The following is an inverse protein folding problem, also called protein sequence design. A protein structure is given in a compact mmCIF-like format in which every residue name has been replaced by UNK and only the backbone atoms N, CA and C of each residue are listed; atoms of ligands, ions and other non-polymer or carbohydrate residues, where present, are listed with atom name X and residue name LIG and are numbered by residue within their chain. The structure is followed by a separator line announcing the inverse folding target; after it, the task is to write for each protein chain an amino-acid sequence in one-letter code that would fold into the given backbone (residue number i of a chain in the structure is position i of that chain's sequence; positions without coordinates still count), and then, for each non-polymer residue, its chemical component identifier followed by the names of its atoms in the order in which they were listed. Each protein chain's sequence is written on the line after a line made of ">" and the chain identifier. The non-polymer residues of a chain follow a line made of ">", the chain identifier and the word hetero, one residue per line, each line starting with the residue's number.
data_IF_105814802566
#
_entry.id   IF_105814802566
#
_cell.length_a   1.000
_cell.length_b   1.000
_cell.length_c   1.000
_cell.angle_alpha   90.00
_cell.angle_beta   90.00
_cell.angle_gamma   90.00
#
_symmetry.space_group_name_H-M   'P 1'
#
loop_
_entity.id
_entity.type
_entity.pdbx_description
1 polymer ?
#
# COMPACT_ATOMS: atom_id res chain seq x y z
N UNK A 1 -14.42 -26.03 -15.80
CA UNK A 1 -15.83 -25.34 -15.96
C UNK A 1 -15.87 -24.76 -14.48
N UNK A 2 -15.09 -25.01 -13.41
CA UNK A 2 -15.55 -24.89 -12.26
C UNK A 2 -15.03 -23.68 -11.61
N UNK A 3 -14.20 -22.92 -11.92
CA UNK A 3 -13.46 -21.94 -11.24
C UNK A 3 -13.69 -20.69 -11.77
N UNK A 4 -14.51 -19.92 -12.66
CA UNK A 4 -15.05 -18.63 -13.79
C UNK A 4 -15.94 -19.10 -12.99
N UNK A 5 -17.10 -19.75 -12.05
CA UNK A 5 -18.25 -19.89 -11.66
C UNK A 5 -17.91 -19.10 -10.05
N UNK A 6 -16.90 -19.46 -9.61
CA UNK A 6 -16.56 -19.06 -8.20
C UNK A 6 -16.27 -18.02 -8.12
N UNK A 7 -15.32 -16.99 -9.01
CA UNK A 7 -14.86 -15.90 -9.11
C UNK A 7 -15.56 -14.98 -9.25
N UNK A 8 -17.08 -15.63 -10.41
CA UNK A 8 -18.08 -14.43 -10.45
C UNK A 8 -19.16 -13.99 -9.43
N UNK A 9 -19.14 -15.73 -8.67
CA UNK A 9 -20.58 -15.40 -7.53
C UNK A 9 -19.47 -14.91 -6.14
N UNK A 10 -18.12 -14.58 -6.22
CA UNK A 10 -17.44 -13.96 -5.37
C UNK A 10 -18.01 -12.46 -5.69
N UNK A 11 -17.50 -12.26 -6.83
CA UNK A 11 -17.52 -10.60 -7.28
C UNK A 11 -19.13 -10.15 -6.69
N UNK A 12 -20.25 -11.07 -6.72
CA UNK A 12 -21.36 -11.03 -6.79
C UNK A 12 -21.85 -10.26 -5.43
N UNK A 13 -20.95 -11.17 -4.36
CA UNK A 13 -21.28 -11.12 -2.93
C UNK A 13 -20.39 -9.82 -2.70
N UNK A 14 -19.25 -9.57 -2.97
CA UNK A 14 -18.76 -8.18 -2.65
C UNK A 14 -19.25 -7.45 -3.37
N UNK A 15 -19.75 -6.94 -4.02
CA UNK A 15 -20.79 -6.01 -4.75
C UNK A 15 -21.69 -5.93 -3.96
N UNK A 16 -22.59 -7.06 -3.43
CA UNK A 16 -23.65 -7.11 -2.13
C UNK A 16 -22.94 -6.44 -0.96
N UNK A 17 -21.91 -6.76 -0.76
CA UNK A 17 -21.37 -6.47 0.92
C UNK A 17 -20.73 -4.53 0.94
N UNK A 18 -20.75 -4.47 -0.67
CA UNK A 18 -20.65 -2.45 -0.22
C UNK A 18 -21.77 -1.78 -0.83
N UNK A 19 -23.03 -2.99 -1.51
CA UNK A 19 -24.02 -1.83 -2.24
C UNK A 19 -24.79 -0.86 -1.05
N UNK A 20 -24.81 -1.20 0.58
CA UNK A 20 -25.24 -0.12 1.37
C UNK A 20 -24.37 0.44 2.21
N UNK A 21 -22.94 0.34 1.59
CA UNK A 21 -21.94 1.23 2.57
C UNK A 21 -21.70 2.36 1.93
N UNK A 22 -22.15 3.60 2.59
CA UNK A 22 -21.14 4.64 2.51
C UNK A 22 -19.83 5.10 2.60
N UNK A 23 -19.08 4.43 2.19
CA UNK A 23 -17.77 4.93 2.51
C UNK A 23 -17.10 4.64 1.21
N UNK A 24 -15.34 5.33 1.34
CA UNK A 24 -14.70 5.49 0.04
C UNK A 24 -14.33 3.89 -0.50
N UNK A 25 -14.10 2.61 0.47
CA UNK A 25 -14.07 1.40 -0.02
C UNK A 25 -15.26 1.32 -0.97
N UNK A 26 -16.91 1.19 -0.62
CA UNK A 26 -17.60 1.25 -0.80
C UNK A 26 -17.60 1.99 -2.44
N UNK A 27 -17.33 2.72 -3.09
CA UNK A 27 -17.61 4.17 -3.67
C UNK A 27 -16.57 3.35 -4.76
N UNK A 28 -14.79 2.86 -4.49
CA UNK A 28 -14.47 2.29 -5.35
C UNK A 28 -14.45 0.76 -5.75
N UNK A 29 -15.01 0.03 -4.74
CA UNK A 29 -15.34 -1.62 -4.99
C UNK A 29 -16.67 -1.38 -6.28
N UNK A 30 -17.81 0.01 -6.00
CA UNK A 30 -18.83 -0.15 -7.34
C UNK A 30 -18.35 0.07 -8.20
N UNK A 31 -17.50 0.95 -8.43
CA UNK A 31 -16.75 1.78 -9.72
C UNK A 31 -16.19 0.34 -10.21
N UNK A 32 -15.02 -0.32 -9.50
CA UNK A 32 -14.87 -1.56 -9.94
C UNK A 32 -15.37 -2.76 -10.46
N UNK A 33 -16.51 -2.95 -10.33
CA UNK A 33 -17.24 -3.48 -10.14
C UNK A 33 -18.65 -3.25 -11.86
N UNK A 34 -18.37 -1.90 -12.42
CA UNK A 34 -19.28 -1.22 -12.57
C UNK A 34 -21.11 -1.15 -12.18
N UNK A 35 -20.81 -1.02 -10.89
CA UNK A 35 -22.30 -0.69 -10.10
C UNK A 35 -22.14 0.22 -9.48
N UNK A 36 -22.20 1.02 -10.31
CA UNK A 36 -22.31 3.12 -9.41
C UNK A 36 -23.75 3.20 -8.93
N UNK A 37 -23.57 3.98 -7.76
CA UNK A 37 -24.96 4.03 -7.31
C UNK A 37 -25.46 6.20 -7.83
N UNK A 38 -26.80 6.10 -7.99
CA UNK A 38 -26.81 7.73 -8.22
C UNK A 38 -26.23 8.71 -7.43
N UNK A 39 -25.96 8.23 -5.77
CA UNK A 39 -25.24 8.94 -4.74
C UNK A 39 -24.35 8.80 -5.10
N UNK A 40 -23.26 8.24 -5.40
CA UNK A 40 -21.42 8.34 -5.19
C UNK A 40 -21.13 9.32 -5.63
N UNK A 41 -21.52 9.97 -6.49
CA UNK A 41 -20.79 11.33 -6.17
C UNK A 41 -21.22 12.26 -5.40
N UNK A 42 -22.21 12.32 -5.14
CA UNK A 42 -22.04 13.27 -3.76
C UNK A 42 -21.48 12.88 -2.85
N UNK A 43 -21.85 11.49 -2.30
CA UNK A 43 -20.75 10.39 -1.52
C UNK A 43 -19.41 11.10 -1.79
N UNK A 44 -18.85 10.80 -2.84
CA UNK A 44 -17.66 11.08 -2.83
C UNK A 44 -17.06 12.69 -2.83
N UNK A 45 -17.79 13.54 -2.88
CA UNK A 45 -17.96 15.17 -2.38
C UNK A 45 -17.68 15.48 -0.70
N UNK A 46 -18.53 14.39 -0.13
CA UNK A 46 -19.20 14.46 1.03
C UNK A 46 -17.85 13.94 1.77
N UNK A 47 -16.96 12.97 1.58
CA UNK A 47 -15.69 12.15 1.48
C UNK A 47 -14.90 12.83 1.24
N UNK A 48 -14.72 13.84 0.17
CA UNK A 48 -13.51 14.82 0.37
C UNK A 48 -14.08 15.71 1.33
N UNK A 49 -14.75 16.05 1.51
CA UNK A 49 -15.15 17.11 2.38
C UNK A 49 -14.47 17.02 3.99
N UNK A 50 -14.78 15.99 4.21
CA UNK A 50 -14.96 15.43 5.61
C UNK A 50 -12.87 14.89 5.57
N UNK A 51 -12.71 14.37 4.60
CA UNK A 51 -11.28 14.06 5.29
C UNK A 51 -9.86 15.71 4.94
N UNK A 52 -10.77 16.50 4.08
CA UNK A 52 -9.85 17.21 4.23
C UNK A 52 -10.20 18.79 5.40
N UNK A 53 -11.22 18.43 6.46
CA UNK A 53 -11.53 19.07 7.68
C UNK A 53 -10.77 18.46 8.41
N UNK A 54 -9.74 17.00 8.27
CA UNK A 54 -9.09 16.32 9.24
C UNK A 54 -7.43 16.97 9.68
N UNK A 55 -7.61 18.05 8.22
CA UNK A 55 -6.09 18.13 8.17
C UNK A 55 -5.84 19.53 8.87
N UNK A 56 -4.81 19.57 9.77
CA UNK A 56 -4.12 20.52 10.67
C UNK A 56 -3.62 21.67 9.36
N UNK A 57 -3.56 22.78 9.87
CA UNK A 57 -2.91 23.94 9.72
C UNK A 57 -1.44 23.76 8.70
N UNK A 58 -0.43 22.77 9.18
CA UNK A 58 0.40 22.49 8.79
C UNK A 58 0.80 21.50 7.42
N UNK A 59 -0.89 20.79 7.54
CA UNK A 59 -1.21 19.88 6.18
C UNK A 59 -1.32 18.47 7.14
N UNK A 60 -1.32 18.36 8.31
CA UNK A 60 -0.66 16.99 9.11
C UNK A 60 -1.94 16.27 9.24
N UNK A 61 -2.21 15.20 9.77
CA UNK A 61 -3.86 14.33 10.27
C UNK A 61 -2.76 13.77 11.98
N UNK A 62 -3.14 14.89 12.43
CA UNK A 62 -2.70 14.46 13.92
C UNK A 62 -1.27 14.96 14.42
N UNK A 63 -0.43 15.14 13.56
CA UNK A 63 0.89 15.15 13.19
C UNK A 63 1.69 13.96 13.08
N UNK A 64 0.81 13.02 12.53
CA UNK A 64 1.62 11.58 12.44
C UNK A 64 1.36 11.86 10.52
N UNK A 65 2.96 10.89 10.57
CA UNK A 65 3.16 10.82 8.98
C UNK A 65 2.33 9.54 8.33
N UNK A 66 1.93 8.33 9.12
CA UNK A 66 1.45 7.33 8.47
C UNK A 66 -0.19 7.56 8.20
N UNK A 67 -0.85 8.57 9.07
CA UNK A 67 -1.98 8.98 8.93
C UNK A 67 -1.99 9.94 7.79
N UNK A 68 -1.42 10.76 7.60
CA UNK A 68 -1.31 11.85 6.29
C UNK A 68 -1.18 11.29 5.41
N UNK A 69 -0.24 10.23 5.16
CA UNK A 69 0.06 9.80 3.98
C UNK A 69 -1.46 8.68 3.61
N UNK A 70 -1.73 8.17 4.49
CA UNK A 70 -3.04 7.35 3.97
C UNK A 70 -4.27 8.38 4.08
N UNK A 71 -4.41 9.50 4.23
CA UNK A 71 -5.28 10.50 3.86
C UNK A 71 -5.32 11.12 2.78
N UNK A 72 -4.07 11.34 2.26
CA UNK A 72 -3.40 11.50 1.05
C UNK A 72 -4.26 11.04 -0.03
N UNK A 73 -3.86 9.53 0.49
CA UNK A 73 -3.84 8.18 -0.51
C UNK A 73 -5.47 8.36 -0.93
N UNK A 74 -6.36 8.34 0.46
CA UNK A 74 -7.81 8.50 0.57
C UNK A 74 -8.15 9.56 -0.69
N UNK A 75 -7.61 10.77 -0.95
CA UNK A 75 -8.08 12.04 -1.63
C UNK A 75 -7.98 11.51 -3.13
N UNK A 76 -6.68 10.75 -3.22
CA UNK A 76 -6.05 10.37 -5.06
C UNK A 76 -7.57 9.62 -5.09
N UNK A 77 -7.76 8.36 -4.21
CA UNK A 77 -8.30 7.14 -4.89
C UNK A 77 -9.77 7.86 -4.94
N UNK A 78 -10.06 8.73 -4.04
CA UNK A 78 -11.50 9.73 -4.55
C UNK A 78 -12.05 10.51 -5.85
N UNK A 79 -11.17 10.62 -6.14
CA UNK A 79 -10.39 11.86 -7.83
C UNK A 79 -9.97 12.89 -7.51
N UNK A 80 -9.31 13.24 -5.85
CA UNK A 80 -8.73 14.55 -6.45
C UNK A 80 -7.99 14.50 -6.99
N UNK A 81 -7.55 15.84 -8.13
CA UNK A 81 -6.57 16.22 -8.72
C UNK A 81 -5.49 16.77 -7.59
N UNK A 82 -4.20 16.03 -8.28
CA UNK A 82 -3.03 16.75 -7.31
C UNK A 82 -2.97 17.87 -7.07
N UNK A 83 -3.04 19.30 -7.53
CA UNK A 83 -3.26 20.67 -7.29
C UNK A 83 -4.32 20.92 -6.44
N UNK A 84 -4.88 20.09 -6.04
CA UNK A 84 -6.24 20.27 -4.81
C UNK A 84 -5.44 20.76 -3.55
N UNK A 85 -6.12 21.63 -3.20
CA UNK A 85 -5.48 22.62 -2.01
C UNK A 85 -5.52 21.76 -1.19
N UNK A 86 -5.96 20.93 -0.30
CA UNK A 86 -6.63 19.64 0.63
C UNK A 86 -5.30 18.78 0.41
N UNK A 87 -5.02 18.26 -0.96
CA UNK A 87 -3.97 17.09 -1.12
C UNK A 87 -2.63 17.75 -0.90
N UNK A 88 -2.30 19.14 -1.75
CA UNK A 88 -0.91 19.85 -1.66
C UNK A 88 -0.15 19.87 -0.45
N UNK A 89 -1.90 20.14 0.28
CA UNK A 89 -0.75 20.65 2.08
C UNK A 89 -0.30 19.06 2.44
N UNK A 90 -1.58 17.88 2.34
CA UNK A 90 -0.91 16.91 3.38
C UNK A 90 0.34 16.33 2.21
N UNK A 91 0.72 16.09 1.06
CA UNK A 91 1.70 15.91 0.67
C UNK A 91 2.69 16.91 0.93
N UNK A 92 2.82 18.23 1.29
CA UNK A 92 3.66 18.96 1.55
C UNK A 92 4.22 18.65 3.11
N UNK A 93 2.84 18.53 3.46
CA UNK A 93 3.52 17.80 5.26
C UNK A 93 4.46 16.95 5.13
N UNK A 94 4.39 15.62 4.26
CA UNK A 94 4.70 14.23 3.87
C UNK A 94 6.11 14.43 3.55
N UNK A 95 6.47 15.38 2.29
CA UNK A 95 7.64 15.81 2.12
C UNK A 95 8.72 16.65 3.39
N UNK A 96 8.54 17.64 3.73
CA UNK A 96 8.73 18.08 5.31
C UNK A 96 9.25 17.07 6.22
N UNK A 97 9.00 15.72 6.35
CA UNK A 97 9.55 14.68 6.85
C UNK A 97 10.69 14.00 6.39
N UNK A 98 11.03 14.69 5.08
CA UNK A 98 12.50 13.80 4.51
C UNK A 98 13.36 13.99 5.41
N UNK A 99 14.46 13.09 5.62
CA UNK A 99 15.57 13.49 6.37
C UNK A 99 15.65 14.22 7.88
N UNK A 100 14.51 14.33 8.58
CA UNK A 100 14.22 14.49 9.58
C UNK A 100 14.47 13.63 10.41
N UNK A 101 14.97 14.17 11.90
CA UNK A 101 15.17 13.30 12.58
C UNK A 101 14.44 12.12 13.34
N UNK A 102 14.89 10.44 13.55
CA UNK A 102 13.93 9.24 13.59
C UNK A 102 13.16 8.70 12.21
N UNK A 103 14.11 9.44 10.94
CA UNK A 103 13.72 8.63 9.21
C UNK A 103 14.63 7.25 9.37
N UNK A 104 14.07 6.46 8.76
CA UNK A 104 14.55 4.85 8.37
C UNK A 104 16.44 5.58 8.06
N UNK A 105 17.33 4.32 8.52
CA UNK A 105 18.82 4.54 8.66
C UNK A 105 19.47 5.74 9.14
N UNK A 106 18.64 6.53 10.14
CA UNK A 106 19.18 7.40 11.02
C UNK A 106 20.16 6.73 12.10
N UNK A 107 21.54 7.23 12.55
CA UNK A 107 22.16 6.73 13.17
C UNK A 107 22.95 5.85 12.60
N UNK A 108 24.43 5.95 13.25
CA UNK A 108 25.11 4.85 13.17
C UNK A 108 26.12 4.39 14.56
N UNK A 109 25.60 3.51 15.31
CA UNK A 109 26.79 3.01 16.39
C UNK A 109 27.82 1.81 15.76
N UNK A 110 29.25 1.93 16.75
CA UNK A 110 29.90 0.99 16.11
C UNK A 110 29.39 -0.50 16.14
N UNK A 111 28.70 -0.92 17.04
CA UNK A 111 28.01 -2.32 17.17
C UNK A 111 27.18 -2.88 15.56
N UNK A 112 26.06 -1.58 15.58
CA UNK A 112 25.69 -1.38 14.55
C UNK A 112 26.25 -1.82 12.96
N UNK A 113 27.45 -0.69 13.15
CA UNK A 113 28.24 -0.63 12.11
C UNK A 113 28.72 -1.99 11.23
N UNK A 114 29.29 -2.52 12.53
CA UNK A 114 30.19 -3.88 12.32
C UNK A 114 29.18 -4.90 12.24
N UNK A 115 27.71 -5.43 12.66
CA UNK A 115 27.01 -6.02 12.33
C UNK A 115 26.24 -5.84 11.01
N UNK A 116 26.52 -4.94 9.82
CA UNK A 116 26.05 -4.14 8.94
C UNK A 116 24.47 -3.81 8.74
N UNK A 117 24.46 -3.88 10.44
CA UNK A 117 22.77 -3.59 10.48
C UNK A 117 22.70 -2.02 10.78
N UNK A 118 23.36 -0.84 10.06
CA UNK A 118 23.50 0.65 9.91
C UNK A 118 23.43 1.10 8.49
N UNK A 119 22.16 1.83 8.19
CA UNK A 119 21.87 1.90 6.72
C UNK A 119 22.21 3.74 7.08
N UNK A 120 22.92 4.10 7.25
CA UNK A 120 23.39 5.44 7.17
C UNK A 120 23.83 5.80 6.06
N UNK A 121 24.40 5.28 5.11
CA UNK A 121 24.65 5.64 3.69
C UNK A 121 23.22 6.20 2.55
N UNK A 122 22.14 5.72 3.05
CA UNK A 122 20.99 5.97 2.20
C UNK A 122 20.00 7.56 2.79
N UNK A 123 19.84 8.18 1.81
CA UNK A 123 18.69 9.30 2.57
C UNK A 123 17.71 9.31 1.50
N UNK A 124 17.04 10.38 1.85
CA UNK A 124 15.29 10.61 1.54
C UNK A 124 14.19 10.21 1.99
N UNK A 125 14.63 9.09 2.90
CA UNK A 125 13.96 8.86 3.95
C UNK A 125 13.18 9.94 4.63
N UNK A 126 11.59 9.09 4.91
CA UNK A 126 10.53 10.09 5.69
C UNK A 126 10.74 9.63 6.99
N UNK A 127 10.91 10.43 7.95
CA UNK A 127 10.72 10.53 9.38
C UNK A 127 8.93 10.26 9.96
N UNK A 128 9.07 9.06 10.35
CA UNK A 128 7.62 8.93 10.78
C UNK A 128 7.56 9.77 12.52
N UNK A 129 8.76 10.12 13.34
CA UNK A 129 8.21 10.95 14.33
C UNK A 129 9.92 10.84 15.25
N UNK A 130 10.39 11.57 16.04
CA UNK A 130 12.05 11.53 16.85
C UNK A 130 12.39 10.63 16.85
N UNK A 131 14.07 10.51 17.48
CA UNK A 131 14.63 9.08 18.11
C UNK A 131 13.69 8.97 19.41
N UNK A 132 13.16 9.92 19.95
CA UNK A 132 12.60 9.39 21.10
C UNK A 132 10.99 8.85 21.26
N UNK A 133 10.57 8.83 19.96
CA UNK A 133 9.09 8.54 20.25
C UNK A 133 9.16 7.05 19.22
N UNK A 134 8.48 6.16 20.10
CA UNK A 134 8.45 4.59 19.49
C UNK A 134 7.08 4.48 18.54
N UNK A 135 8.04 4.24 17.45
CA UNK A 135 6.39 3.61 16.13
C UNK A 135 6.20 2.74 16.44
N UNK A 136 6.67 1.47 16.63
CA UNK A 136 6.34 -0.03 16.40
C UNK A 136 5.40 -0.29 17.88
N UNK A 137 4.20 -1.19 17.29
CA UNK A 137 4.00 -1.98 16.68
C UNK A 137 3.32 -1.09 15.55
N UNK A 138 3.80 -1.04 14.39
CA UNK A 138 3.20 -0.19 13.18
C UNK A 138 2.00 -1.51 12.98
N UNK A 139 0.47 -1.44 12.40
CA UNK A 139 -0.37 -1.77 11.44
C UNK A 139 -0.72 -0.94 10.76
N UNK A 140 -0.89 -1.09 9.03
CA UNK A 140 -0.99 -1.18 8.65
C UNK A 140 -2.59 -1.30 7.21
N UNK A 141 -3.35 -0.43 6.75
CA UNK A 141 -4.91 -0.81 6.86
C UNK A 141 -4.72 -2.53 6.06
N UNK A 142 -3.90 -2.68 5.28
CA UNK A 142 -3.69 -4.07 4.52
C UNK A 142 -3.46 -4.97 5.57
N UNK A 143 -3.29 -5.07 6.78
CA UNK A 143 -3.22 -6.10 7.89
C UNK A 143 -1.50 -6.68 8.11
N UNK A 144 -0.98 -5.66 7.46
CA UNK A 144 0.26 -5.91 7.67
C UNK A 144 0.72 -5.01 9.05
N UNK A 145 2.03 -5.81 10.17
CA UNK A 145 2.24 -5.28 10.88
C UNK A 145 3.49 -5.25 11.37
N UNK A 146 4.49 -4.64 11.74
CA UNK A 146 5.83 -4.34 11.59
C UNK A 146 5.71 -4.09 13.84
N UNK A 147 6.47 -5.52 14.18
CA UNK A 147 6.52 -5.15 15.40
C UNK A 147 8.10 -4.47 15.84
N UNK A 148 9.08 -4.82 14.96
CA UNK A 148 10.52 -4.13 15.19
C UNK A 148 10.30 -1.98 14.61
N UNK A 149 10.63 -1.65 15.71
CA UNK A 149 11.05 -0.04 15.56
C UNK A 149 12.01 0.14 13.97
N UNK A 150 12.81 -0.42 13.51
CA UNK A 150 13.41 -0.47 12.36
C UNK A 150 12.58 -0.60 10.80
N UNK A 151 12.19 -1.98 11.10
CA UNK A 151 11.01 -2.29 10.03
C UNK A 151 10.05 -1.30 10.21
N UNK A 152 9.28 -0.81 11.37
CA UNK A 152 8.23 -0.37 11.35
C UNK A 152 8.26 1.35 10.85
N UNK A 153 9.60 2.01 10.85
CA UNK A 153 10.13 2.98 10.36
C UNK A 153 10.18 3.04 8.64
N UNK A 154 11.18 1.70 8.39
CA UNK A 154 11.07 1.70 7.00
C UNK A 154 9.90 1.58 6.44
N UNK A 155 8.24 0.55 7.04
CA UNK A 155 7.75 0.50 6.66
C UNK A 155 6.65 1.58 6.53
N UNK A 156 6.87 3.04 7.19
CA UNK A 156 5.79 4.00 7.68
C UNK A 156 6.88 4.93 6.28
N UNK A 157 8.06 4.70 6.31
CA UNK A 157 8.61 5.55 5.30
C UNK A 157 7.99 5.42 3.73
N UNK A 158 8.26 3.56 3.21
CA UNK A 158 8.11 3.24 2.02
C UNK A 158 6.33 3.62 2.08
N UNK A 159 5.18 3.40 2.78
CA UNK A 159 4.02 3.71 2.79
C UNK A 159 3.40 5.41 2.90
N UNK A 160 4.51 6.11 2.87
CA UNK A 160 4.27 7.57 3.00
C UNK A 160 5.00 8.12 1.55
N UNK A 161 6.01 7.45 0.75
CA UNK A 161 6.39 7.60 -0.06
C UNK A 161 5.84 6.88 -1.44
N UNK A 162 5.55 6.11 -1.13
CA UNK A 162 3.41 5.70 -2.06
C UNK A 162 2.80 6.69 -2.64
N UNK A 163 2.68 7.15 -1.37
CA UNK A 163 1.50 8.74 -1.54
C UNK A 163 1.78 10.22 -2.28
N UNK A 164 3.33 10.20 -2.07
CA UNK A 164 4.15 10.92 -2.56
C UNK A 164 4.09 10.96 -3.91
N UNK A 165 4.98 9.94 -4.63
CA UNK A 165 5.39 9.28 -5.80
C UNK A 165 3.79 9.19 -6.58
N UNK A 166 2.51 9.23 -6.25
CA UNK A 166 1.29 9.01 -6.85
C UNK A 166 0.94 10.26 -7.12
N UNK A 167 1.38 11.24 -5.89
CA UNK A 167 1.10 13.08 -6.36
C UNK A 167 2.13 13.49 -7.05
N UNK A 168 2.90 13.14 -8.00
CA UNK A 168 3.91 13.39 -9.08
C UNK A 168 5.05 14.07 -8.66
N UNK A 169 5.69 14.03 -7.29
CA UNK A 169 6.43 14.42 -6.61
C UNK A 169 7.54 14.07 -6.93
N UNK A 170 8.15 12.59 -7.92
CA UNK A 170 8.91 11.67 -8.25
C UNK A 170 10.00 12.85 -8.79
N UNK A 171 10.45 14.26 -8.83
CA UNK A 171 11.08 15.17 -9.56
C UNK A 171 12.01 15.58 -8.16
N UNK A 172 11.55 15.60 -7.82
CA UNK A 172 12.27 15.48 -6.21
C UNK A 172 13.34 14.68 -5.82
N UNK A 173 15.12 15.50 -5.94
CA UNK A 173 16.31 14.87 -5.42
C UNK A 173 16.06 13.87 -4.35
N UNK A 174 15.53 13.99 -3.41
CA UNK A 174 15.14 13.66 -2.08
C UNK A 174 14.49 12.21 -2.52
N UNK A 175 13.39 12.73 -3.32
CA UNK A 175 12.64 11.69 -3.50
C UNK A 175 13.23 9.97 -4.21
N UNK A 176 13.80 10.63 -5.21
CA UNK A 176 15.00 10.09 -6.05
C UNK A 176 15.91 9.12 -5.64
N UNK A 177 16.50 9.68 -4.53
CA UNK A 177 17.51 9.22 -3.93
C UNK A 177 17.30 8.40 -2.66
N UNK A 178 15.92 8.37 -2.29
CA UNK A 178 14.79 7.56 -1.67
C UNK A 178 14.71 6.13 -2.67
N UNK A 179 13.85 6.26 -3.61
CA UNK A 179 13.86 5.09 -4.83
C UNK A 179 14.84 4.15 -5.04
N UNK A 180 16.02 5.09 -5.15
CA UNK A 180 17.06 4.46 -5.70
C UNK A 180 17.76 3.56 -4.54
N UNK A 181 17.57 3.77 -3.49
CA UNK A 181 18.12 3.09 -2.20
C UNK A 181 17.13 1.95 -1.78
N UNK A 182 15.94 2.13 -2.40
CA UNK A 182 14.90 0.34 -2.15
C UNK A 182 15.33 -0.11 -3.17
N UNK A 183 15.85 0.20 -4.09
CA UNK A 183 16.16 -0.96 -5.22
C UNK A 183 17.30 -1.68 -5.36
N UNK A 184 18.51 -0.57 -4.69
CA UNK A 184 19.93 -0.96 -4.42
C UNK A 184 19.61 -1.57 -2.85
N UNK A 185 18.49 -1.62 -1.71
CA UNK A 185 18.50 -2.49 -0.78
C UNK A 185 19.00 -3.60 -0.30
N UNK A 186 19.99 -3.93 0.24
CA UNK A 186 19.91 -5.64 0.30
C UNK A 186 18.73 -6.24 0.98
N UNK A 187 17.90 -5.40 1.49
CA UNK A 187 16.80 -6.39 1.99
C UNK A 187 16.06 -6.75 0.61
N UNK A 188 16.29 -6.32 -0.44
CA UNK A 188 15.34 -6.95 -1.49
C UNK A 188 16.22 -8.04 -1.91
N UNK A 189 17.09 -8.78 -1.48
CA UNK A 189 17.91 -10.19 -1.10
C UNK A 189 17.37 -11.27 -0.39
N UNK A 190 16.39 -11.99 -1.46
CA UNK A 190 16.03 -13.14 0.03
C UNK A 190 15.07 -12.71 0.59
N UNK A 191 13.85 -12.22 0.74
CA UNK A 191 12.99 -11.60 1.29
C UNK A 191 12.22 -12.57 2.13
N UNK A 192 11.92 -14.18 2.06
CA UNK A 192 11.59 -14.95 2.66
C UNK A 192 12.33 -16.13 3.34
N UNK A 193 13.62 -15.33 3.30
CA UNK A 193 14.93 -15.97 4.44
C UNK A 193 13.85 -15.93 5.84
N UNK A 194 14.52 -17.03 6.90
CA UNK A 194 14.02 -16.93 8.30
C UNK A 194 14.20 -16.33 9.21
N UNK A 195 14.54 -14.85 8.99
CA UNK A 195 15.16 -13.47 9.64
C UNK A 195 14.83 -12.51 8.97
N UNK A 196 13.87 -12.99 7.76
CA UNK A 196 13.28 -11.67 7.02
C UNK A 196 12.05 -11.46 7.23
N UNK A 197 11.53 -10.01 6.65
CA UNK A 197 9.99 -10.13 7.00
C UNK A 197 9.36 -9.59 5.67
N UNK A 198 9.04 -10.47 4.89
CA UNK A 198 8.34 -10.66 3.67
C UNK A 198 7.22 -9.21 3.66
N UNK A 199 6.45 -8.56 4.15
CA UNK A 199 5.80 -7.47 4.11
C UNK A 199 6.48 -6.15 3.77
N UNK A 200 7.62 -6.39 4.82
CA UNK A 200 8.50 -4.89 3.90
C UNK A 200 8.54 -4.86 2.54
N UNK A 201 9.90 -5.85 2.56
CA UNK A 201 9.68 -6.26 0.84
C UNK A 201 8.69 -5.89 0.44
N UNK A 202 7.29 -6.66 0.26
CA UNK A 202 6.14 -5.82 -0.66
C UNK A 202 5.31 -4.88 -0.33
N UNK A 203 6.28 -3.76 0.71
CA UNK A 203 5.98 -2.39 0.47
C UNK A 203 7.00 -1.40 -0.17
N UNK A 204 8.08 -2.30 -0.12
CA UNK A 204 8.95 -1.29 -0.77
C UNK A 204 9.08 -1.29 -2.28
N UNK A 205 8.66 -2.97 -2.81
CA UNK A 205 7.69 -2.91 -4.34
C UNK A 205 7.06 -2.25 -4.38
N UNK A 206 6.15 -2.01 -3.52
CA UNK A 206 4.32 -1.36 -3.84
C UNK A 206 5.06 0.18 -3.85
N UNK A 207 6.02 0.75 -3.15
CA UNK A 207 6.82 2.14 -3.12
C UNK A 207 7.17 2.22 -4.90
N UNK A 208 7.99 1.64 -4.57
CA UNK A 208 8.89 1.68 -5.91
C UNK A 208 7.98 1.64 -7.55
N UNK A 209 7.12 0.84 -7.49
CA UNK A 209 5.76 0.66 -8.31
C UNK A 209 5.28 1.78 -8.65
N UNK A 210 5.10 2.84 -7.65
CA UNK A 210 4.59 4.07 -8.16
C UNK A 210 5.07 4.87 -8.97
N UNK A 211 6.68 4.87 -8.74
CA UNK A 211 7.65 5.42 -9.24
C UNK A 211 7.65 5.68 -10.51
N UNK A 212 8.39 6.32 -11.32
CA UNK A 212 8.43 6.78 -12.80
C UNK A 212 8.59 5.72 -13.72
N UNK A 213 8.65 6.30 -14.92
CA UNK A 213 8.35 4.52 -15.88
C UNK A 213 9.93 3.73 -15.85
N UNK A 214 11.08 4.86 -15.51
CA UNK A 214 12.63 4.03 -15.22
C UNK A 214 12.40 3.30 -14.42
N UNK A 215 12.47 3.73 -13.00
CA UNK A 215 12.06 2.94 -11.71
C UNK A 215 11.44 1.62 -11.82
N UNK A 216 10.06 1.83 -12.66
CA UNK A 216 9.20 0.73 -12.67
C UNK A 216 9.86 -0.19 -14.04
N UNK A 217 10.56 0.04 -14.54
CA UNK A 217 11.51 -0.87 -16.09
C UNK A 217 12.61 -2.18 -15.25
N UNK A 218 13.00 -1.67 -13.74
CA UNK A 218 13.79 -2.45 -12.95
C UNK A 218 13.06 -2.90 -11.43
N UNK A 219 12.15 -2.70 -11.46
CA UNK A 219 10.91 -3.86 -10.74
C UNK A 219 11.19 -5.46 -11.18
N UNK A 220 11.42 -5.58 -12.58
CA UNK A 220 11.60 -7.16 -13.07
C UNK A 220 11.95 -8.50 -11.93
N UNK A 221 13.11 -8.00 -11.16
CA UNK A 221 13.70 -8.75 -10.11
C UNK A 221 13.01 -9.00 -8.88
N UNK A 222 12.26 -8.24 -8.38
CA UNK A 222 11.74 -7.75 -7.80
C UNK A 222 10.28 -8.86 -7.63
N UNK A 223 9.67 -8.34 -8.99
CA UNK A 223 8.47 -9.10 -9.20
C UNK A 223 8.95 -10.39 -9.42
N UNK A 224 9.86 -10.72 -9.54
CA UNK A 224 10.30 -12.46 -10.31
C UNK A 224 10.06 -12.97 -8.91
N UNK A 225 10.65 -12.20 -7.74
CA UNK A 225 11.01 -12.81 -6.64
C UNK A 225 9.68 -13.51 -5.94
N UNK A 226 8.25 -12.17 -5.63
CA UNK A 226 7.30 -12.33 -5.45
C UNK A 226 6.59 -13.41 -6.10
N UNK A 227 6.33 -13.44 -7.42
CA UNK A 227 5.65 -14.25 -8.26
C UNK A 227 6.03 -15.69 -7.82
N UNK A 228 7.46 -16.34 -7.33
CA UNK A 228 8.10 -17.47 -7.42
C UNK A 228 8.05 -17.86 -6.15
N UNK A 229 7.66 -16.77 -4.87
CA UNK A 229 7.31 -17.03 -3.98
C UNK A 229 5.83 -17.63 -3.16
N UNK A 230 5.22 -17.12 -4.38
CA UNK A 230 3.58 -17.39 -4.39
C UNK A 230 3.23 -18.77 -4.09
N UNK A 231 2.73 -19.96 -3.03
CA UNK A 231 2.20 -20.93 -3.04
C UNK A 231 1.48 -21.18 -4.12
N UNK A 232 0.96 -23.14 -4.06
CA UNK A 232 0.36 -22.97 -5.38
C UNK A 232 -1.71 -22.83 -4.66
N UNK A 233 -1.75 -22.69 -3.70
CA UNK A 233 -3.05 -21.92 -3.27
C UNK A 233 -3.07 -20.36 -3.56
N UNK A 234 -2.29 -19.61 -4.05
CA UNK A 234 -2.23 -18.73 -3.84
C UNK A 234 -1.53 -17.21 -3.15
N UNK A 235 -1.39 -18.34 -1.84
CA UNK A 235 -0.90 -17.58 -1.03
C UNK A 235 0.71 -17.23 -0.55
N UNK A 236 1.13 -16.26 0.57
CA UNK A 236 2.12 -16.25 0.75
C UNK A 236 2.61 -16.66 2.14
N UNK A 237 3.86 -17.62 2.37
CA UNK A 237 4.12 -18.31 3.62
C UNK A 237 4.77 -16.45 4.20
N UNK A 238 4.46 -16.41 5.46
CA UNK A 238 4.80 -15.19 6.77
C UNK A 238 4.34 -13.59 6.16
N UNK A 239 3.40 -13.56 5.12
CA UNK A 239 2.51 -12.48 5.01
C UNK A 239 1.18 -12.43 4.87
N UNK A 240 0.34 -11.30 4.97
CA UNK A 240 -1.10 -11.58 4.53
C UNK A 240 -1.24 -11.18 3.44
N UNK A 241 -1.69 -12.26 2.49
CA UNK A 241 -2.24 -12.38 1.32
C UNK A 241 -3.26 -11.05 0.75
N UNK A 242 -3.53 -10.12 2.14
CA UNK A 242 -4.27 -8.80 2.10
C UNK A 242 -3.38 -7.89 1.58
N UNK A 243 -2.34 -7.89 2.35
CA UNK A 243 -0.86 -7.04 1.77
C UNK A 243 -0.42 -7.24 0.58
N UNK A 244 -0.12 -8.69 0.43
CA UNK A 244 0.58 -8.98 -1.18
C UNK A 244 -0.19 -8.71 -1.96
N UNK A 245 -1.38 -8.66 -1.98
CA UNK A 245 -2.43 -8.37 -3.34
C UNK A 245 -2.78 -6.84 -3.05
N UNK A 246 -2.29 -6.10 -1.93
CA UNK A 246 -2.46 -4.85 -1.80
C UNK A 246 -1.52 -3.96 -2.51
N UNK A 247 -0.02 -3.99 -2.57
CA UNK A 247 0.80 -3.98 -2.53
C UNK A 247 0.98 -3.84 -4.22
N UNK A 248 0.96 -5.37 -5.06
CA UNK A 248 0.56 -5.63 -5.96
C UNK A 248 -0.49 -4.66 -7.51
N UNK A 249 -1.92 -4.89 -6.55
CA UNK A 249 -2.78 -5.05 -7.82
C UNK A 249 -2.75 -3.91 -8.33
N UNK A 250 -1.80 -2.69 -7.74
CA UNK A 250 -1.59 -1.39 -8.44
C UNK A 250 -0.33 -1.30 -9.73
N UNK A 251 0.05 -2.19 -10.07
CA UNK A 251 1.42 -2.45 -10.60
C UNK A 251 0.96 -2.69 -11.89
N UNK A 252 1.59 -1.64 -12.74
CA UNK A 252 1.17 -1.96 -14.36
C UNK A 252 2.14 -3.20 -15.31
N UNK A 253 1.62 -3.85 -14.72
CA UNK A 253 2.99 -5.43 -14.90
C UNK A 253 1.74 -6.43 -15.08
N UNK A 254 1.98 -7.24 -16.30
CA UNK A 254 1.06 -8.50 -16.53
C UNK A 254 1.30 -9.81 -16.11
N UNK A 255 2.73 -9.65 -15.21
CA UNK A 255 2.67 -10.78 -14.02
C UNK A 255 1.67 -10.91 -13.25
N UNK A 256 1.14 -9.39 -12.60
CA UNK A 256 0.13 -9.07 -11.57
C UNK A 256 -1.57 -9.94 -11.85
N UNK A 257 -1.91 -10.40 -13.28
CA UNK A 257 -2.60 -10.69 -13.33
C UNK A 257 -2.75 -12.07 -13.47
N UNK A 258 -1.47 -12.59 -13.66
CA UNK A 258 -1.01 -14.23 -13.02
C UNK A 258 -0.94 -14.62 -11.52
N UNK A 259 -0.37 -13.42 -10.87
CA UNK A 259 -0.97 -13.44 -9.14
C UNK A 259 -2.34 -13.35 -8.67
N UNK A 260 -2.91 -12.51 -9.73
CA UNK A 260 -4.47 -12.32 -9.14
C UNK A 260 -4.84 -13.62 -9.24
N UNK A 261 -4.99 -14.47 -10.83
CA UNK A 261 -5.14 -15.44 -11.25
C UNK A 261 -5.16 -17.01 -10.07
N UNK A 262 -4.30 -16.63 -9.31
CA UNK A 262 -3.42 -18.34 -8.63
C UNK A 262 -3.85 -17.85 -6.97
N UNK A 263 -4.31 -16.46 -7.02
CA UNK A 263 -4.75 -15.73 -5.71
C UNK A 263 -6.07 -16.23 -5.32
N UNK A 264 -7.29 -15.88 -6.30
CA UNK A 264 -8.12 -16.29 -6.92
C UNK A 264 -9.01 -17.06 -6.07
N UNK A 265 -8.86 -18.68 -5.88
CA UNK A 265 -8.94 -19.72 -5.51
C UNK A 265 -9.40 -19.51 -4.05
N UNK A 266 -8.40 -19.13 -3.19
CA UNK A 266 -8.45 -18.55 -2.21
C UNK A 266 -9.14 -17.80 -1.85
N UNK A 267 -9.26 -16.30 -2.23
CA UNK A 267 -9.80 -15.15 -1.74
C UNK A 267 -11.53 -15.83 -1.49
N UNK A 268 -11.99 -16.58 -3.19
CA UNK A 268 -13.12 -17.15 -3.43
C UNK A 268 -13.48 -18.22 -1.69
N UNK A 269 -12.45 -18.51 -1.21
CA UNK A 269 -12.34 -20.03 -0.68
C UNK A 269 -13.15 -19.26 1.01
N UNK A 270 -12.34 -18.11 1.49
CA UNK A 270 -11.91 -17.20 2.75
C UNK A 270 -13.50 -16.24 2.86
N UNK A 271 -14.00 -15.85 1.70
CA UNK A 271 -15.22 -14.76 1.57
C UNK A 271 -16.27 -15.73 2.41
N UNK A 272 -16.55 -14.77 3.18
CA UNK A 272 -17.85 -14.86 4.38
C UNK A 272 -18.97 -14.77 3.70
N UNK A 273 -20.40 -15.43 3.89
CA UNK A 273 -21.76 -15.08 3.22
C UNK A 273 -21.48 -13.62 2.97
N UNK A 274 -21.55 -12.67 4.37
CA UNK A 274 -21.72 -11.49 3.97
C UNK A 274 -21.16 -10.87 2.96
N UNK A 275 -19.90 -11.27 2.34
CA UNK A 275 -19.19 -10.75 1.17
C UNK A 275 -18.07 -10.19 1.61
N UNK A 276 -17.68 -10.18 3.05
CA UNK A 276 -16.44 -9.76 3.68
C UNK A 276 -15.42 -11.03 3.95
N UNK A 277 -14.55 -10.63 4.40
CA UNK A 277 -12.99 -11.53 4.00
C UNK A 277 -12.37 -11.51 5.51
N UNK A 278 -12.92 -10.93 6.44
CA UNK A 278 -12.63 -11.15 7.69
C UNK A 278 -13.58 -10.93 8.75
N UNK A 279 -13.93 -11.40 10.21
CA UNK A 279 -14.58 -11.14 11.33
C UNK A 279 -15.24 -10.03 11.71
N UNK A 280 -13.95 -8.82 11.40
CA UNK A 280 -14.59 -7.47 11.65
C UNK A 280 -14.80 -6.61 10.18
N UNK A 281 -15.92 -7.41 9.17
CA UNK A 281 -16.25 -6.63 8.52
C UNK A 281 -15.06 -5.53 7.44
N UNK A 282 -14.06 -6.09 7.34
CA UNK A 282 -12.64 -4.96 6.91
C UNK A 282 -13.06 -4.62 5.75
N UNK A 283 -13.83 -3.48 5.37
CA UNK A 283 -13.68 -3.23 3.69
C UNK A 283 -12.38 -2.66 3.11
N UNK A 284 -11.36 -2.59 3.72
CA UNK A 284 -10.26 -2.25 3.02
C UNK A 284 -9.43 -3.51 2.23
N UNK A 285 -9.95 -4.69 3.54
CA UNK A 285 -9.59 -6.33 2.74
C UNK A 285 -10.32 -6.69 1.90
N UNK A 286 -11.72 -6.53 1.41
CA UNK A 286 -13.15 -6.78 0.91
C UNK A 286 -12.46 -5.90 -0.42
N UNK A 287 -12.00 -4.42 -0.24
CA UNK A 287 -11.27 -4.12 -1.40
C UNK A 287 -10.61 -4.34 -2.36
N UNK A 288 -9.48 -4.65 -1.60
CA UNK A 288 -8.36 -5.44 -1.79
C UNK A 288 -8.63 -6.81 -2.43
N UNK A 289 -9.58 -7.60 -2.44
CA UNK A 289 -9.85 -8.80 -2.89
C UNK A 289 -10.80 -8.61 -4.24
N UNK A 290 -11.46 -7.52 -3.98
CA UNK A 290 -12.04 -7.42 -5.13
C UNK A 290 -11.71 -6.89 -6.50
N UNK A 291 -10.54 -6.14 -6.06
CA UNK A 291 -9.96 -5.65 -6.92
C UNK A 291 -8.86 -6.96 -7.90
N UNK A 292 -8.50 -7.60 -7.14
CA UNK A 292 -7.83 -8.80 -7.48
C UNK A 292 -8.63 -9.62 -7.65
N UNK A 293 -10.40 -9.98 -7.47
CA UNK A 293 -11.02 -10.95 -8.18
C UNK A 293 -11.21 -10.04 -9.67
N UNK A 294 -11.42 -8.85 -9.77
CA UNK A 294 -11.92 -8.38 -11.39
C UNK A 294 -10.47 -8.33 -12.17
N UNK A 295 -9.19 -8.38 -11.67
CA UNK A 295 -8.02 -8.88 -12.25
C UNK A 295 -8.05 -9.54 -12.70
N UNK A 296 -8.05 -10.90 -11.89
CA UNK A 296 -7.81 -12.21 -12.25
C UNK A 296 -9.52 -12.71 -13.28
N UNK A 297 -10.33 -12.25 -13.34
CA UNK A 297 -11.85 -12.25 -14.19
C UNK A 297 -11.28 -11.88 -15.52
N UNK A 298 -9.68 -10.83 -15.63
CA UNK A 298 -9.97 -10.62 -17.15
C UNK A 298 -10.66 -9.01 -17.70
N UNK A 299 -11.10 -9.35 -16.58
CA UNK A 299 -12.02 -7.46 -16.98
C UNK A 299 -11.34 -6.47 -16.92
N UNK A 300 -11.36 -5.63 -18.29
CA UNK A 300 -10.34 -4.22 -18.10
C UNK A 300 -11.16 -3.20 -16.79
N UNK A 301 -10.47 -3.20 -15.95
CA UNK A 301 -10.60 -2.16 -15.14
C UNK A 301 -10.36 -0.54 -15.48
#
# INVERSE_FOLDING_TARGET
>A
MGESGSVREALESAAEFFAPRATRAAVLARRLVGRSRAEDANLTEHLVRELRRRSRIDGSIGGSLVATAWAAWELMDLGCETECAGLVRMIGYVLAQQDRPGHFGEGCTPDRHEARECHHFVTGFLSAGGQDFELAPLSLPTGATFEREDEARLAASCFALRSVLRAGEDRREAVRSHLSALLASPLAADPWATDRNPDLFLLMLGAAGQGPIETRAELGPMLDTVVGAQQRDGTWTGTSTFHALGMLARLPDERVQHVATRAAPHLCAIQRPSGAFDPTDNEEWALIATRTLVLAAGTPG
#
